data_IF_146595065108
#
_entry.id   IF_146595065108
#
_cell.length_a   1.000
_cell.length_b   1.000
_cell.length_c   1.000
_cell.angle_alpha   90.00
_cell.angle_beta   90.00
_cell.angle_gamma   90.00
#
_symmetry.space_group_name_H-M   'P 1'
#
loop_
_entity.id
_entity.type
_entity.pdbx_description
1 polymer ?
#
# COMPACT_ATOMS: atom_id res chain seq x y z
N UNK A 1 16.83 -0.32 -10.48
CA UNK A 1 15.51 0.23 -10.87
C UNK A 1 14.02 -0.53 -11.22
N UNK A 2 14.35 -1.75 -11.42
CA UNK A 2 12.68 -2.36 -11.01
C UNK A 2 12.11 -2.51 -9.71
N UNK A 3 13.02 -2.49 -8.86
CA UNK A 3 12.36 -2.49 -7.35
C UNK A 3 11.89 -0.76 -7.08
N UNK A 4 12.40 0.20 -7.23
CA UNK A 4 12.12 0.99 -7.01
C UNK A 4 10.74 1.65 -8.04
N UNK A 5 10.72 0.92 -8.89
CA UNK A 5 9.00 1.30 -10.32
C UNK A 5 7.86 0.80 -9.27
N UNK A 6 8.50 -0.49 -9.06
CA UNK A 6 7.20 -1.44 -8.09
C UNK A 6 6.86 -1.03 -6.69
N UNK A 7 8.21 -0.66 -5.97
CA UNK A 7 7.56 0.51 -4.85
C UNK A 7 6.55 2.04 -5.21
N UNK A 8 7.17 2.10 -6.07
CA UNK A 8 6.33 3.94 -6.69
C UNK A 8 4.45 3.66 -6.08
N UNK A 9 4.53 2.37 -6.58
CA UNK A 9 2.76 2.20 -6.89
C UNK A 9 1.82 2.45 -5.93
N UNK A 10 2.35 1.44 -4.77
CA UNK A 10 1.63 1.72 -3.41
C UNK A 10 1.70 3.28 -3.28
N UNK A 11 3.15 4.00 -3.05
CA UNK A 11 3.05 5.17 -2.45
C UNK A 11 2.50 6.09 -3.34
N UNK A 12 2.22 6.32 -4.48
CA UNK A 12 1.40 6.75 -5.66
C UNK A 12 -0.12 6.48 -5.22
N UNK A 13 -0.39 5.12 -4.67
CA UNK A 13 -1.88 5.31 -4.33
C UNK A 13 -2.18 5.82 -2.70
N UNK A 14 -1.49 5.80 -2.09
CA UNK A 14 -1.36 6.48 -0.55
C UNK A 14 -1.50 8.17 -0.92
N UNK A 15 -0.62 8.56 -1.93
CA UNK A 15 -0.52 10.29 -1.96
C UNK A 15 -2.10 10.38 -3.27
N UNK A 16 -2.64 9.48 -3.65
CA UNK A 16 -3.72 9.87 -4.75
C UNK A 16 -4.87 9.51 -3.18
N UNK A 17 -4.57 8.65 -2.61
CA UNK A 17 -5.89 8.84 -0.90
C UNK A 17 -5.72 9.95 -0.34
N UNK A 18 -4.63 10.17 -0.10
CA UNK A 18 -4.27 11.99 0.57
C UNK A 18 -4.93 12.78 -0.01
N UNK A 19 -4.44 13.06 -1.42
CA UNK A 19 -4.87 14.30 -2.26
C UNK A 19 -7.08 14.04 -2.40
N UNK A 20 -7.51 12.99 -2.41
CA UNK A 20 -8.57 12.51 -2.34
C UNK A 20 -9.38 13.15 -0.90
N UNK A 21 -9.24 13.50 0.00
CA UNK A 21 -8.72 13.80 1.69
C UNK A 21 -8.95 15.49 1.41
N UNK A 22 -7.85 15.34 0.96
CA UNK A 22 -8.07 17.20 0.85
C UNK A 22 -8.71 17.74 0.37
N UNK A 23 -8.78 17.30 -1.24
CA UNK A 23 -10.07 17.32 -2.21
C UNK A 23 -11.70 17.77 -1.47
N UNK A 24 -12.45 16.22 -0.41
CA UNK A 24 -13.28 16.08 0.00
C UNK A 24 -12.97 17.68 1.00
N UNK A 25 -11.93 17.84 1.54
CA UNK A 25 -11.85 18.59 2.99
C UNK A 25 -12.20 20.04 2.51
N UNK A 26 -11.93 20.51 1.16
CA UNK A 26 -11.99 21.58 0.45
C UNK A 26 -12.93 22.24 -0.41
N UNK A 27 -14.15 20.78 0.00
CA UNK A 27 -15.61 21.21 -0.76
C UNK A 27 -14.92 20.61 -2.27
N UNK A 28 -14.04 20.46 -3.22
CA UNK A 28 -13.73 20.49 -4.53
C UNK A 28 -13.66 18.85 -4.86
N UNK A 29 -14.74 18.12 -4.31
CA UNK A 29 -14.63 16.65 -4.36
C UNK A 29 -14.96 16.35 -6.04
N UNK A 30 -14.46 15.29 -7.06
CA UNK A 30 -14.71 15.37 -8.07
C UNK A 30 -16.29 14.84 -8.10
N UNK A 31 -16.85 15.06 -9.11
CA UNK A 31 -18.54 14.90 -9.28
C UNK A 31 -18.57 13.39 -10.19
N UNK A 32 -17.73 13.19 -10.28
CA UNK A 32 -17.20 11.93 -11.55
C UNK A 32 -17.40 10.97 -10.86
N UNK A 33 -18.39 10.13 -11.55
CA UNK A 33 -18.18 8.84 -10.32
C UNK A 33 -17.43 7.60 -10.32
N UNK A 34 -16.83 7.73 -11.87
CA UNK A 34 -15.75 6.78 -12.05
C UNK A 34 -14.21 7.24 -10.88
N UNK A 35 -14.22 8.64 -10.66
CA UNK A 35 -12.88 9.00 -10.38
C UNK A 35 -13.05 8.60 -8.23
N UNK A 36 -14.42 8.86 -8.09
CA UNK A 36 -15.02 8.37 -6.40
C UNK A 36 -14.52 6.81 -6.34
N UNK A 37 -15.46 5.71 -7.78
CA UNK A 37 -14.91 4.45 -7.31
C UNK A 37 -13.35 3.98 -7.68
N UNK A 38 -12.81 4.80 -8.13
CA UNK A 38 -11.25 4.63 -8.29
C UNK A 38 -10.54 4.91 -6.91
N UNK A 39 -10.68 6.21 -6.38
CA UNK A 39 -10.45 6.52 -5.48
C UNK A 39 -10.81 5.15 -4.01
N UNK A 40 -12.38 5.13 -4.03
CA UNK A 40 -12.50 3.59 -2.80
C UNK A 40 -11.69 2.29 -3.35
N UNK A 41 -11.81 2.14 -4.28
CA UNK A 41 -11.08 1.11 -4.71
C UNK A 41 -9.86 1.08 -4.06
N UNK A 42 -9.05 1.99 -4.37
CA UNK A 42 -7.71 2.23 -4.04
C UNK A 42 -7.67 2.32 -2.42
N UNK A 43 -8.25 3.20 -1.64
CA UNK A 43 -8.47 2.86 -0.52
C UNK A 43 -8.21 1.56 0.04
N UNK A 44 -9.43 0.42 -0.15
CA UNK A 44 -9.54 -0.80 -0.14
C UNK A 44 -8.42 -1.58 0.27
N UNK A 45 -7.91 -0.85 -1.60
CA UNK A 45 -6.83 -1.61 -1.29
C UNK A 45 -4.87 -1.47 -1.00
N UNK A 46 -4.99 -0.31 -0.24
CA UNK A 46 -4.27 0.50 0.52
C UNK A 46 -3.85 0.40 1.62
N UNK A 47 -5.29 0.13 2.72
CA UNK A 47 -5.88 0.07 3.80
C UNK A 47 -6.24 -1.56 4.18
N UNK A 48 -7.52 -2.22 3.75
CA UNK A 48 -7.87 -3.66 4.21
C UNK A 48 -7.34 -4.88 3.65
N UNK A 49 -6.81 -4.36 2.06
CA UNK A 49 -5.90 -5.79 1.22
C UNK A 49 -4.63 -5.50 2.02
N UNK A 50 -3.86 -4.05 2.32
CA UNK A 50 -2.43 -4.64 2.76
C UNK A 50 -2.47 -4.52 4.30
N UNK A 51 -3.38 -4.79 4.94
CA UNK A 51 -3.40 -5.03 6.63
C UNK A 51 -3.85 -6.37 6.07
N UNK A 52 -4.76 -7.33 5.41
CA UNK A 52 -4.87 -8.71 5.58
C UNK A 52 -3.55 -9.28 4.95
N UNK A 53 -2.30 -8.60 4.39
CA UNK A 53 -1.54 -9.20 4.03
C UNK A 53 -0.53 -9.56 5.57
N UNK A 54 -0.72 -8.97 6.35
CA UNK A 54 0.36 -8.69 7.28
C UNK A 54 0.45 -10.29 8.08
N UNK A 55 -0.47 -10.97 8.36
CA UNK A 55 -0.13 -12.24 8.89
C UNK A 55 0.50 -13.26 8.19
N UNK A 56 0.67 -13.02 6.73
CA UNK A 56 1.74 -13.55 6.10
C UNK A 56 2.76 -13.29 6.20
N UNK A 57 3.29 -11.94 5.81
CA UNK A 57 4.24 -11.30 6.40
C UNK A 57 4.97 -11.62 7.43
N UNK A 58 4.51 -11.43 9.14
CA UNK A 58 4.63 -11.81 10.14
C UNK A 58 5.65 -13.56 9.81
N UNK A 59 4.94 -14.37 9.06
CA UNK A 59 4.74 -15.70 9.60
C UNK A 59 6.62 -15.82 8.48
N UNK A 60 6.62 -14.77 7.18
CA UNK A 60 8.04 -14.85 6.78
C UNK A 60 8.93 -14.51 7.47
N UNK A 61 8.87 -13.30 8.49
CA UNK A 61 9.86 -12.20 8.80
C UNK A 61 10.57 -13.60 9.98
N UNK A 62 9.09 -13.92 11.01
CA UNK A 62 9.61 -15.32 11.72
C UNK A 62 10.74 -16.18 11.68
N UNK A 63 10.56 -16.35 9.97
CA UNK A 63 11.10 -18.05 9.55
C UNK A 63 12.20 -17.10 9.11
N UNK A 64 12.66 -16.03 8.39
CA UNK A 64 14.26 -15.15 8.57
C UNK A 64 14.56 -14.53 9.77
N UNK A 65 14.31 -14.64 10.62
CA UNK A 65 14.99 -13.78 12.07
C UNK A 65 14.70 -12.60 11.93
N UNK A 66 13.54 -11.83 11.40
CA UNK A 66 14.10 -10.58 10.94
C UNK A 66 12.53 -9.66 11.93
N UNK A 67 12.76 -8.48 11.91
CA UNK A 67 11.84 -7.64 12.85
C UNK A 67 10.36 -7.96 12.72
N UNK A 68 9.52 -8.42 13.56
CA UNK A 68 7.98 -8.44 12.94
C UNK A 68 7.55 -7.20 12.93
N UNK A 69 7.86 -5.96 13.24
CA UNK A 69 7.49 -4.73 13.62
C UNK A 69 7.53 -4.05 11.94
N UNK A 70 8.63 -4.34 11.39
CA UNK A 70 9.36 -3.60 10.03
C UNK A 70 8.39 -4.34 9.10
N UNK A 71 8.34 -5.48 9.15
CA UNK A 71 7.35 -6.43 8.44
C UNK A 71 5.91 -5.90 8.39
N UNK A 72 5.25 -5.87 9.28
CA UNK A 72 4.11 -5.42 9.57
C UNK A 72 3.63 -4.15 9.10
N UNK A 73 4.60 -2.87 9.16
CA UNK A 73 4.83 -2.05 8.29
C UNK A 73 5.15 -2.08 7.24
N UNK A 74 6.25 -2.46 6.68
CA UNK A 74 6.36 -2.19 5.35
C UNK A 74 5.49 -2.99 4.35
N UNK A 75 4.53 -4.15 4.90
CA UNK A 75 3.91 -4.50 4.04
C UNK A 75 2.23 -3.81 4.28
N UNK A 76 2.30 -2.91 5.46
CA UNK A 76 1.23 -1.81 4.87
C UNK A 76 1.47 -0.75 4.67
N UNK A 77 2.37 -0.10 4.21
CA UNK A 77 3.19 0.73 3.45
C UNK A 77 2.86 -0.18 1.83
N UNK A 78 4.44 -0.38 1.05
CA UNK A 78 3.54 -1.31 0.10
C UNK A 78 3.25 -2.52 -0.08
N UNK A 79 2.71 -2.84 0.25
CA UNK A 79 1.73 -4.26 -0.05
C UNK A 79 2.37 -5.44 -0.04
N UNK A 80 2.29 -6.06 -1.11
CA UNK A 80 2.93 -6.60 -1.59
C UNK A 80 3.91 -6.72 -2.39
N UNK A 81 4.43 -5.59 -3.28
CA UNK A 81 5.53 -5.35 -3.83
C UNK A 81 6.54 -5.52 -2.55
N UNK A 82 6.40 -4.62 -1.11
CA UNK A 82 7.74 -5.43 0.00
C UNK A 82 7.97 -6.82 -0.37
N UNK A 83 7.22 -7.80 -0.21
CA UNK A 83 7.77 -9.27 -0.09
C UNK A 83 8.40 -9.78 -1.81
N UNK A 84 7.98 -8.99 -2.87
CA UNK A 84 8.27 -9.24 -3.97
C UNK A 84 9.47 -8.90 -4.45
N UNK A 85 9.99 -7.41 -4.03
CA UNK A 85 11.19 -6.83 -3.94
C UNK A 85 12.54 -7.39 -2.90
N UNK A 86 11.72 -8.25 -1.86
CA UNK A 86 12.60 -8.69 -1.17
C UNK A 86 13.11 -10.25 -1.59
N UNK A 87 12.31 -10.64 -2.55
CA UNK A 87 13.09 -11.89 -3.35
C UNK A 87 13.40 -11.48 -4.03
N UNK A 88 13.40 -10.67 -5.02
CA UNK A 88 14.47 -10.38 -5.98
C UNK A 88 15.88 -9.72 -5.33
N UNK A 89 16.02 -9.38 -4.04
CA UNK A 89 17.23 -9.07 -2.93
C UNK A 89 17.96 -9.96 -3.01
N UNK A 90 17.31 -10.99 -3.09
CA UNK A 90 18.26 -12.51 -2.68
C UNK A 90 18.64 -13.56 -3.91
#
# INVERSE_FOLDING_TARGET
>A
MKTTALRAIPILGWLYLVAGLVASAADRTPRHRILRAVWWIDAILSTVVHAAQIPAALRAADRAGRSRREAALMTQIFGLTWTRTQREAR
#
